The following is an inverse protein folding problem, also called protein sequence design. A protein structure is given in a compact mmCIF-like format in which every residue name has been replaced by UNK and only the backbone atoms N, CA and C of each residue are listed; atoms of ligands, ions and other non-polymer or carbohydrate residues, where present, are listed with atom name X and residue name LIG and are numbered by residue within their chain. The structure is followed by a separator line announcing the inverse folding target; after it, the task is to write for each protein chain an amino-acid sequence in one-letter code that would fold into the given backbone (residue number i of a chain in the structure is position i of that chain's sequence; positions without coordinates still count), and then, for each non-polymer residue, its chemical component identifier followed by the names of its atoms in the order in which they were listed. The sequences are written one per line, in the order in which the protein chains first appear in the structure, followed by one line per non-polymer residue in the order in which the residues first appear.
data_IF_412264238672
#
_entry.id   IF_412264238672
#
_cell.length_a   1.000
_cell.length_b   1.000
_cell.length_c   1.000
_cell.angle_alpha   90.00
_cell.angle_beta   90.00
_cell.angle_gamma   90.00
#
_symmetry.space_group_name_H-M   'P 1'
#
loop_
_entity.id
_entity.type
_entity.pdbx_description
1 polymer ?
#
# COMPACT_ATOMS: atom_id res chain seq x y z
N UNK A 1 -6.95 -6.72 -0.62
CA UNK A 1 -6.34 -6.35 0.80
C UNK A 1 -5.54 -5.09 -0.09
N UNK A 2 -4.37 -5.20 -0.98
CA UNK A 2 -3.79 -4.00 -1.33
C UNK A 2 -3.64 -2.75 -1.65
N UNK A 3 -5.42 -2.58 -2.79
CA UNK A 3 -5.56 -1.54 -2.69
C UNK A 3 -5.99 -0.70 -1.88
N UNK A 4 -6.81 -1.23 -0.88
CA UNK A 4 -7.08 -0.81 1.02
C UNK A 4 -5.93 -0.23 1.60
N UNK A 5 -4.99 -0.43 1.54
CA UNK A 5 -3.59 -0.07 1.92
C UNK A 5 -3.24 0.84 1.29
N UNK A 6 -2.77 0.68 -0.14
CA UNK A 6 -1.82 1.29 -0.79
C UNK A 6 -2.85 2.73 -1.08
N UNK A 7 -4.17 3.07 -1.06
CA UNK A 7 -4.67 4.15 -1.36
C UNK A 7 -4.75 5.54 -0.38
N UNK A 8 -5.23 4.66 0.85
CA UNK A 8 -4.81 5.82 2.21
C UNK A 8 -3.52 5.99 1.69
N UNK A 9 -2.49 5.59 1.59
CA UNK A 9 -0.76 5.66 1.98
C UNK A 9 -0.73 6.39 0.88
N UNK A 10 -0.89 6.35 -0.71
CA UNK A 10 -1.20 6.83 -1.45
C UNK A 10 -1.41 8.66 -1.34
N UNK A 11 -2.96 9.18 -0.63
CA UNK A 11 -3.37 9.66 -0.26
C UNK A 11 -2.83 10.93 0.79
N UNK A 12 -2.10 10.17 1.79
CA UNK A 12 -1.08 10.86 2.68
C UNK A 12 0.26 11.61 2.22
N UNK A 13 0.97 10.16 0.90
CA UNK A 13 2.02 11.25 0.25
C UNK A 13 1.33 12.15 -0.57
N UNK A 14 0.35 12.24 -1.46
CA UNK A 14 -0.31 13.50 -2.12
C UNK A 14 -0.60 14.12 -1.76
N UNK A 15 -1.21 14.50 -0.24
CA UNK A 15 -2.08 15.46 -0.01
C UNK A 15 -1.89 15.91 1.54
N UNK A 16 -1.21 14.87 2.62
CA UNK A 16 -0.74 15.58 3.65
C UNK A 16 0.86 16.02 3.85
N UNK A 17 1.77 15.26 2.72
CA UNK A 17 2.92 15.45 2.66
C UNK A 17 3.40 17.02 1.84
N UNK A 18 4.08 17.87 2.66
CA UNK A 18 4.21 19.17 1.71
C UNK A 18 5.05 18.50 0.40
N UNK A 19 4.51 19.65 -0.46
CA UNK A 19 5.01 19.24 -1.93
C UNK A 19 6.60 19.04 -2.28
N UNK A 20 7.57 19.77 -1.35
CA UNK A 20 8.92 19.65 -1.20
C UNK A 20 9.51 18.66 -0.84
N UNK A 21 8.78 17.36 -0.13
CA UNK A 21 8.89 16.15 0.37
C UNK A 21 8.24 15.05 -0.29
N UNK A 22 7.20 15.13 -0.73
CA UNK A 22 6.36 14.48 -1.54
C UNK A 22 7.24 13.55 -2.50
N UNK A 23 8.25 13.78 -3.35
CA UNK A 23 9.01 13.11 -4.15
C UNK A 23 10.37 12.06 -3.26
N UNK A 24 10.52 12.61 -1.99
CA UNK A 24 11.76 12.03 -1.40
C UNK A 24 10.75 11.15 -0.39
N UNK A 25 9.43 11.46 -0.05
CA UNK A 25 8.32 10.62 0.46
C UNK A 25 8.49 9.11 -0.49
N UNK A 26 8.24 9.68 -1.37
CA UNK A 26 7.71 8.51 -2.72
C UNK A 26 8.82 7.43 -2.72
N UNK A 27 10.05 8.15 -3.09
CA UNK A 27 11.49 7.57 -3.19
C UNK A 27 11.62 6.73 -2.15
N UNK A 28 11.18 6.91 -0.77
CA UNK A 28 11.28 5.70 0.24
C UNK A 28 10.65 5.03 0.27
N UNK A 29 9.39 5.36 0.53
CA UNK A 29 8.12 4.26 0.28
C UNK A 29 8.46 3.11 -0.78
N UNK A 30 8.80 3.85 -2.01
CA UNK A 30 9.10 2.81 -2.85
C UNK A 30 10.40 1.85 -2.95
N UNK A 31 11.38 2.42 -2.14
CA UNK A 31 12.78 1.95 -2.16
C UNK A 31 12.65 0.50 -1.87
N UNK A 32 11.82 -0.28 -0.83
CA UNK A 32 12.03 -1.82 -0.61
C UNK A 32 11.34 -2.43 -1.69
N UNK A 33 10.94 -1.80 -2.81
CA UNK A 33 10.39 -2.19 -4.21
C UNK A 33 11.70 -2.74 -4.97
N UNK A 34 12.60 -1.95 -4.89
CA UNK A 34 14.13 -2.01 -6.20
C UNK A 34 14.89 -3.46 -5.83
N UNK A 35 14.56 -4.25 -4.72
CA UNK A 35 15.09 -5.18 -4.00
C UNK A 35 14.47 -6.35 -5.22
N UNK A 36 15.38 -7.59 -5.32
CA UNK A 36 15.13 -8.38 -6.07
C UNK A 36 13.52 -9.32 -5.41
N UNK A 37 12.95 -9.66 -5.86
CA UNK A 37 11.90 -10.81 -5.63
C UNK A 37 12.46 -11.98 -4.55
N UNK A 38 13.31 -12.38 -5.37
CA UNK A 38 13.96 -13.70 -4.51
C UNK A 38 14.50 -12.99 -3.00
N UNK A 39 14.91 -11.88 -2.84
CA UNK A 39 15.97 -12.21 -1.76
C UNK A 39 14.30 -11.18 -0.97
N UNK A 40 13.18 -10.76 -1.48
CA UNK A 40 12.14 -10.16 -0.63
C UNK A 40 11.58 -11.87 0.24
N UNK A 41 10.82 -12.56 -0.97
CA UNK A 41 10.51 -14.11 -0.75
C UNK A 41 11.32 -14.45 0.27
N UNK A 42 12.26 -14.87 0.83
CA UNK A 42 13.49 -15.20 1.38
C UNK A 42 13.34 -14.41 3.22
N UNK A 43 13.42 -13.08 2.51
CA UNK A 43 13.16 -12.36 3.64
C UNK A 43 12.15 -12.24 4.83
N UNK A 44 10.99 -12.19 4.04
CA UNK A 44 9.71 -12.78 4.54
C UNK A 44 9.56 -14.27 5.21
N UNK A 45 10.15 -15.15 4.56
CA UNK A 45 10.35 -16.67 4.94
C UNK A 45 11.07 -16.27 6.20
N UNK A 46 12.47 -15.49 6.57
CA UNK A 46 12.52 -15.59 7.80
C UNK A 46 12.45 -15.02 8.82
N UNK A 47 11.80 -13.84 8.76
CA UNK A 47 10.83 -13.02 9.61
C UNK A 47 9.35 -13.81 10.11
N UNK A 48 8.92 -14.35 9.30
CA UNK A 48 8.01 -15.41 9.83
C UNK A 48 8.26 -16.98 9.97
N UNK A 49 9.12 -17.53 10.04
CA UNK A 49 9.78 -18.65 10.35
C UNK A 49 9.82 -18.63 12.27
N UNK A 50 9.78 -19.89 12.35
CA UNK A 50 9.23 -20.50 13.91
C UNK A 50 9.99 -19.41 15.08
N UNK A 51 11.43 -19.36 14.87
CA UNK A 51 12.87 -18.56 15.33
C UNK A 51 12.54 -16.96 14.63
N UNK A 52 11.61 -16.77 13.54
CA UNK A 52 11.81 -15.42 13.42
C UNK A 52 11.53 -14.09 14.12
N UNK A 53 11.61 -13.06 13.50
CA UNK A 53 11.48 -11.61 14.34
C UNK A 53 9.74 -11.89 14.97
N UNK A 54 8.98 -12.16 14.49
CA UNK A 54 7.59 -11.67 14.71
C UNK A 54 7.06 -12.77 15.79
N UNK A 55 7.46 -14.18 15.62
CA UNK A 55 7.30 -14.84 16.50
C UNK A 55 8.14 -14.95 18.34
N UNK A 56 9.17 -14.10 17.96
CA UNK A 56 10.03 -13.96 19.19
C UNK A 56 9.08 -13.06 19.72
N UNK A 57 8.88 -11.66 19.00
CA UNK A 57 7.91 -10.05 19.56
C UNK A 57 6.89 -10.92 20.29
N UNK A 58 5.96 -11.58 19.74
CA UNK A 58 4.72 -12.22 20.26
C UNK A 58 5.04 -13.26 21.31
N UNK A 59 5.99 -13.69 20.87
CA UNK A 59 5.98 -14.47 22.20
C UNK A 59 7.08 -13.84 23.49
N UNK A 60 7.85 -12.94 23.18
CA UNK A 60 8.59 -11.78 23.96
C UNK A 60 6.95 -10.99 24.99
N UNK A 61 6.50 -10.77 23.74
CA UNK A 61 4.93 -9.91 24.17
C UNK A 61 3.96 -10.75 25.17
N UNK A 62 4.03 -11.96 25.53
CA UNK A 62 3.52 -12.83 26.08
C UNK A 62 2.06 -13.14 25.64
N UNK A 63 1.82 -12.46 24.69
CA UNK A 63 0.93 -13.05 23.65
C UNK A 63 -0.04 -13.98 22.97
N UNK A 64 1.55 -14.97 23.14
CA UNK A 64 1.58 -16.42 22.56
C UNK A 64 2.19 -17.34 23.26
N UNK A 65 1.88 -18.17 23.97
CA UNK A 65 2.94 -18.93 24.80
C UNK A 65 3.61 -20.61 23.93
N UNK A 66 3.30 -20.46 23.15
CA UNK A 66 4.36 -21.43 21.81
C UNK A 66 4.49 -20.34 20.28
N UNK A 67 5.60 -20.84 19.89
CA UNK A 67 5.83 -19.87 18.32
C UNK A 67 4.80 -20.90 17.12
N UNK A 68 4.19 -20.14 16.66
CA UNK A 68 3.44 -20.16 15.43
C UNK A 68 4.14 -20.73 13.98
N UNK A 69 3.39 -21.57 13.15
CA UNK A 69 4.28 -21.98 12.13
C UNK A 69 3.38 -21.25 10.99
N UNK A 70 4.08 -20.05 11.12
CA UNK A 70 3.81 -19.13 9.89
C UNK A 70 4.35 -18.91 8.81
N UNK A 71 5.64 -19.71 8.86
CA UNK A 71 6.44 -19.85 7.39
C UNK A 71 5.50 -20.49 6.49
N UNK A 72 5.46 -20.30 5.23
CA UNK A 72 5.33 -21.56 4.29
C UNK A 72 3.37 -21.26 4.32
N UNK A 73 3.16 -20.60 5.10
CA UNK A 73 1.45 -20.48 5.10
C UNK A 73 0.84 -20.27 3.98
N UNK A 74 -0.82 -19.71 3.30
CA UNK A 74 -1.39 -18.84 2.84
C UNK A 74 -1.36 -17.31 3.40
N UNK A 75 -0.96 -17.35 4.93
CA UNK A 75 -0.76 -16.09 5.32
C UNK A 75 0.49 -15.36 5.01
N UNK A 76 1.39 -16.33 4.79
CA UNK A 76 2.90 -15.84 4.58
C UNK A 76 2.85 -15.16 3.37
N UNK A 77 2.20 -16.23 2.31
CA UNK A 77 2.20 -15.80 0.84
C UNK A 77 1.34 -14.65 0.59
N UNK A 78 0.17 -14.55 1.20
CA UNK A 78 -0.79 -13.44 1.11
C UNK A 78 0.27 -11.51 1.86
N UNK A 79 1.12 -12.35 2.71
CA UNK A 79 1.53 -10.88 3.76
C UNK A 79 2.79 -10.34 2.33
N UNK A 80 3.26 -11.75 2.01
CA UNK A 80 4.38 -10.87 0.48
C UNK A 80 3.40 -10.47 -0.37
N UNK A 81 2.97 -10.83 -0.66
CA UNK A 81 1.98 -10.19 -1.97
C UNK A 81 1.16 -8.92 -1.24
N UNK A 82 1.23 -8.77 -0.41
CA UNK A 82 0.32 -7.39 0.24
C UNK A 82 1.07 -6.47 0.04
N UNK A 83 2.58 -6.73 0.58
CA UNK A 83 3.68 -6.03 0.59
C UNK A 83 4.28 -5.38 -0.36
N UNK A 84 4.24 -6.31 -1.74
CA UNK A 84 4.79 -6.06 -3.05
C UNK A 84 3.75 -4.99 -3.35
N UNK A 85 2.47 -5.39 -3.74
CA UNK A 85 1.28 -4.77 -4.46
C UNK A 85 1.25 -3.50 -3.78
N UNK A 86 1.10 -3.45 -2.63
CA UNK A 86 1.03 -2.06 -1.65
C UNK A 86 1.36 -1.22 -2.08
N UNK A 87 3.15 -1.70 -2.63
CA UNK A 87 4.23 -0.43 -3.42
C UNK A 87 4.09 0.28 -4.44
N UNK A 88 3.65 -0.97 -5.25
CA UNK A 88 2.87 -0.73 -6.78
C UNK A 88 2.14 0.31 -7.09
N UNK A 89 0.63 -0.09 -6.29
CA UNK A 89 -0.24 0.51 -6.60
C UNK A 89 -0.17 1.70 -5.78
N UNK A 90 0.65 2.21 -5.07
CA UNK A 90 1.26 3.58 -4.43
C UNK A 90 1.64 4.54 -5.35
N UNK A 91 1.94 3.83 -6.06
CA UNK A 91 2.80 4.74 -7.04
C UNK A 91 1.70 5.12 -8.43
N UNK A 92 0.86 4.00 -8.24
CA UNK A 92 0.07 4.45 -9.56
C UNK A 92 -1.21 5.42 -9.09
N UNK A 93 -1.52 5.13 -8.12
CA UNK A 93 -2.37 5.56 -7.06
C UNK A 93 -2.37 7.15 -7.34
N UNK A 94 -1.04 7.27 -6.73
CA UNK A 94 0.07 8.80 -6.03
C UNK A 94 0.17 9.72 -7.51
N UNK A 95 0.20 9.19 -8.45
CA UNK A 95 0.66 9.72 -9.75
C UNK A 95 -0.90 9.99 -10.53
N UNK A 96 -2.13 8.93 -10.33
CA UNK A 96 -3.07 9.97 -10.41
C UNK A 96 -3.69 10.79 -9.45
N UNK A 97 -3.37 10.91 -8.45
CA UNK A 97 -3.56 12.01 -7.68
C UNK A 97 -2.78 12.97 -7.93
N UNK A 98 -1.77 13.23 -8.29
CA UNK A 98 -1.27 14.17 -8.52
C UNK A 98 -1.28 15.02 -9.92
N UNK A 99 -2.12 14.18 -10.76
CA UNK A 99 -3.01 14.61 -12.17
C UNK A 99 -4.16 15.32 -12.01
N UNK A 100 -4.62 15.11 -10.71
CA UNK A 100 -5.89 15.97 -10.12
C UNK A 100 -5.46 17.22 -10.24
N UNK A 101 -6.51 17.86 -10.67
CA UNK A 101 -6.44 20.01 -10.49
C UNK A 101 -6.82 20.17 -9.36
N UNK A 102 -6.22 20.78 -8.96
CA UNK A 102 -6.54 21.51 -7.19
C UNK A 102 -8.15 21.92 -7.02
N UNK A 103 -8.41 22.67 -7.99
CA UNK A 103 -9.73 23.03 -8.67
C UNK A 103 -11.27 22.60 -8.02
N UNK A 104 -10.70 20.79 -8.60
CA UNK A 104 -12.22 20.35 -8.38
C UNK A 104 -12.78 20.51 -7.28
N UNK A 105 -11.53 19.65 -5.75
CA UNK A 105 -11.91 20.01 -4.68
C UNK A 105 -12.30 21.63 -4.15
N UNK A 106 -11.60 22.79 -4.92
CA UNK A 106 -11.98 23.99 -4.43
C UNK A 106 -13.46 24.43 -4.71
N UNK A 107 -13.94 23.59 -5.89
CA UNK A 107 -15.34 23.72 -6.53
C UNK A 107 -16.40 22.66 -5.99
N UNK A 108 -15.90 21.85 -5.65
CA UNK A 108 -16.77 20.90 -4.53
C UNK A 108 -16.71 21.86 -3.23
N UNK A 109 -16.11 22.29 -2.60
CA UNK A 109 -16.16 23.04 -1.22
C UNK A 109 -17.30 24.55 -1.66
N UNK A 110 -16.94 24.93 -2.69
CA UNK A 110 -17.67 26.08 -3.04
C UNK A 110 -19.16 26.18 -3.24
N UNK A 111 -19.39 24.32 -3.71
CA UNK A 111 -20.81 23.92 -3.48
C UNK A 111 -21.37 23.24 -1.88
N UNK A 112 -20.40 23.87 -1.29
CA UNK A 112 -20.82 23.41 0.26
C UNK A 112 -20.53 21.67 0.30
N UNK A 113 -19.83 21.33 -0.23
CA UNK A 113 -19.31 19.87 -0.14
C UNK A 113 -18.06 19.94 1.04
N UNK A 114 -18.26 18.88 2.27
CA UNK A 114 -17.11 18.89 3.31
C UNK A 114 -16.13 17.76 2.95
N UNK A 115 -15.30 17.61 3.19
CA UNK A 115 -14.35 16.96 3.08
C UNK A 115 -14.70 15.42 2.79
N UNK A 116 -15.43 14.91 3.26
CA UNK A 116 -15.70 13.45 2.93
C UNK A 116 -16.39 13.52 1.71
N UNK A 117 -17.36 14.42 1.42
CA UNK A 117 -18.17 14.56 0.57
C UNK A 117 -17.01 14.63 -0.83
N UNK A 118 -16.70 15.52 -0.40
CA UNK A 118 -15.31 15.64 -1.66
C UNK A 118 -14.56 14.69 -2.35
N UNK A 119 -14.24 14.09 -0.96
CA UNK A 119 -13.23 12.99 -1.13
C UNK A 119 -14.01 11.57 -1.99
N UNK A 120 -15.52 11.11 -1.65
CA UNK A 120 -16.49 10.30 -2.03
C UNK A 120 -16.96 10.56 -3.64
N UNK A 121 -17.24 11.45 -3.76
CA UNK A 121 -17.67 12.04 -4.97
C UNK A 121 -17.05 12.75 -5.93
N UNK A 122 -15.84 13.28 -5.93
CA UNK A 122 -15.02 13.89 -6.37
C UNK A 122 -13.88 12.77 -7.03
N UNK A 123 -13.05 13.06 -5.65
CA UNK A 123 -11.38 12.34 -5.67
C UNK A 123 -11.57 10.87 -6.34
N UNK A 124 -12.88 10.07 -5.27
CA UNK A 124 -12.19 8.47 -5.36
C UNK A 124 -13.03 8.10 -6.91
N UNK A 125 -14.35 8.73 -7.66
CA UNK A 125 -14.41 8.19 -9.09
C UNK A 125 -13.66 8.97 -9.97
N UNK A 126 -12.82 9.96 -9.70
CA UNK A 126 -11.48 10.41 -10.67
C UNK A 126 -10.75 9.41 -10.73
N UNK A 127 -10.21 9.77 -9.26
CA UNK A 127 -8.94 8.09 -9.42
C UNK A 127 -9.53 6.48 -9.63
N UNK A 128 -10.68 6.25 -9.88
CA UNK A 128 -10.85 4.78 -9.54
C UNK A 128 -10.14 4.18 -11.17
N UNK A 129 -10.38 5.10 -12.45
CA UNK A 129 -9.64 4.35 -13.71
C UNK A 129 -8.42 3.81 -13.16
N UNK A 130 -7.40 5.01 -12.54
CA UNK A 130 -6.37 4.23 -12.22
C UNK A 130 -6.11 3.42 -11.00
N UNK A 131 -7.04 3.15 -10.32
CA UNK A 131 -7.15 2.03 -9.10
C UNK A 131 -7.12 0.61 -10.07
N UNK A 132 -8.55 0.91 -11.31
CA UNK A 132 -8.54 -0.72 -11.89
C UNK A 132 -7.35 -0.92 -12.45
N UNK A 133 -6.65 -0.21 -13.73
CA UNK A 133 -5.50 -0.16 -14.09
C UNK A 133 -4.46 -0.83 -13.24
N UNK A 134 -4.54 -0.23 -11.88
CA UNK A 134 -3.19 -1.04 -10.56
C UNK A 134 -3.91 -2.52 -9.91
N UNK A 135 -5.28 -2.84 -9.90
CA UNK A 135 -5.90 -3.81 -9.66
C UNK A 135 -5.40 -4.98 -10.64
N UNK A 136 -6.08 -4.49 -11.65
CA UNK A 136 -5.69 -5.82 -13.10
C UNK A 136 -3.96 -5.67 -13.05
N UNK A 137 -3.32 -5.31 -13.15
CA UNK A 137 -1.75 -5.49 -12.72
C UNK A 137 -1.69 -5.98 -12.00
N UNK A 138 -2.60 -5.87 -10.70
CA UNK A 138 -1.73 -6.88 -9.38
C UNK A 138 -2.58 -8.14 -9.43
N UNK A 139 -3.46 -8.15 -10.45
CA UNK A 139 -4.24 -9.58 -10.47
C UNK A 139 -3.32 -10.23 -11.55
N UNK A 140 -2.91 -9.96 -12.38
CA UNK A 140 -2.18 -10.53 -13.71
C UNK A 140 -1.14 -10.73 -13.14
N UNK A 141 -0.37 -10.28 -12.66
CA UNK A 141 1.23 -10.70 -12.01
C UNK A 141 1.19 -11.32 -10.92
N UNK A 142 0.13 -11.73 -10.15
CA UNK A 142 -0.71 -12.75 -9.03
C UNK A 142 -0.96 -13.93 -9.56
N UNK A 143 -1.74 -14.02 -10.99
CA UNK A 143 -1.71 -15.20 -11.08
C UNK A 143 -0.40 -15.89 -12.35
N UNK A 144 0.43 -15.02 -12.23
CA UNK A 144 1.94 -15.91 -12.81
C UNK A 144 3.37 -16.13 -12.02
N UNK A 145 2.47 -16.22 -10.39
CA UNK A 145 3.21 -16.46 -9.99
C UNK A 145 3.04 -17.71 -8.31
#
# INVERSE_FOLDING_TARGET
ISILLAYPFAWILAEMVPERWQRLALILAVLPFWTSYVVRSYSWLLVLAQNGVINRALTGIGVIGEPLQLANTRLATVTGFVHFFVMLLTLTIFANLKQLSPSYRKAAADLGAGPVRTFLHVVLPLTLPGIMVGAFLTFVLCIGD
#
